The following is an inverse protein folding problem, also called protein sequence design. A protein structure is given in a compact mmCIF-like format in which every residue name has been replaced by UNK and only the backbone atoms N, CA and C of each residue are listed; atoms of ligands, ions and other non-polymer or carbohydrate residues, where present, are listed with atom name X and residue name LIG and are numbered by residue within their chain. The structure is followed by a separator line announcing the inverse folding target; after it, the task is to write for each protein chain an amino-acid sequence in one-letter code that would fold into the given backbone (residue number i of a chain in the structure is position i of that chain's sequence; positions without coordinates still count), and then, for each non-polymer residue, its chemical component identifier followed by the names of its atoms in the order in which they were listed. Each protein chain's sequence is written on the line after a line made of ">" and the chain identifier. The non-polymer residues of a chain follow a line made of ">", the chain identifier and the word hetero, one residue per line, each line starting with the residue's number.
data_IF_127607222888
#
_entry.id   IF_127607222888
#
_cell.length_a   1.000
_cell.length_b   1.000
_cell.length_c   1.000
_cell.angle_alpha   90.00
_cell.angle_beta   90.00
_cell.angle_gamma   90.00
#
_symmetry.space_group_name_H-M   'P 1'
#
loop_
_entity.id
_entity.type
_entity.pdbx_description
1 polymer ?
#
# COMPACT_ATOMS: atom_id res chain seq x y z
N UNK A 1 21.86 28.65 -10.27
CA UNK A 1 20.40 28.42 -9.93
C UNK A 1 21.48 29.04 -8.22
N UNK A 2 20.46 30.00 -7.52
CA UNK A 2 20.74 29.80 -6.08
C UNK A 2 20.45 28.50 -5.41
N UNK A 3 21.71 28.62 -4.34
CA UNK A 3 21.55 26.95 -3.39
C UNK A 3 19.88 27.42 -2.76
N UNK A 4 19.25 26.50 -2.65
CA UNK A 4 18.15 26.34 -1.18
C UNK A 4 19.52 25.62 0.25
N UNK A 5 20.25 25.27 -0.04
CA UNK A 5 20.41 25.08 1.51
C UNK A 5 21.90 24.78 1.25
N UNK A 6 22.91 24.57 2.20
CA UNK A 6 24.49 24.36 1.92
C UNK A 6 24.74 23.02 3.13
N UNK A 7 25.72 22.45 2.87
CA UNK A 7 26.19 21.51 3.89
C UNK A 7 26.78 21.68 4.75
N UNK A 8 26.85 21.60 6.30
CA UNK A 8 27.71 22.25 7.82
C UNK A 8 27.71 20.95 8.55
N UNK A 9 28.33 21.17 9.67
CA UNK A 9 29.00 20.14 11.18
C UNK A 9 29.02 19.02 10.39
N UNK A 10 29.87 18.37 9.95
CA UNK A 10 30.40 16.71 9.79
C UNK A 10 30.46 16.07 10.77
N UNK A 11 29.81 15.59 10.93
CA UNK A 11 29.41 14.05 12.04
C UNK A 11 29.55 12.38 11.28
N UNK A 12 30.78 11.97 11.85
CA UNK A 12 30.88 10.69 10.76
C UNK A 12 30.42 10.55 9.47
N UNK A 13 29.42 10.11 8.99
CA UNK A 13 29.47 10.03 7.21
C UNK A 13 28.32 10.73 7.17
N UNK A 14 27.47 12.00 7.80
CA UNK A 14 26.59 12.92 7.56
C UNK A 14 26.76 13.84 8.07
N UNK A 15 26.14 14.75 6.81
CA UNK A 15 26.32 16.26 7.11
C UNK A 15 25.16 17.24 7.84
N UNK A 16 24.76 18.07 8.38
CA UNK A 16 23.77 18.68 8.78
C UNK A 16 23.55 19.78 7.66
N UNK A 17 22.11 19.93 7.12
CA UNK A 17 21.74 21.01 6.34
C UNK A 17 21.41 22.10 7.00
N UNK A 18 21.72 23.88 6.18
CA UNK A 18 21.54 24.79 6.72
C UNK A 18 20.84 25.49 5.90
N UNK A 19 19.79 25.96 6.13
CA UNK A 19 19.06 26.80 4.62
C UNK A 19 19.61 28.09 4.63
N UNK A 20 19.86 28.50 3.50
CA UNK A 20 20.39 29.19 2.56
C UNK A 20 19.47 30.87 2.29
N UNK A 21 18.00 30.56 2.69
CA UNK A 21 16.73 31.47 1.91
C UNK A 21 15.53 30.78 3.18
N UNK A 22 14.54 31.52 3.05
CA UNK A 22 13.15 31.56 3.58
C UNK A 22 12.39 30.84 2.56
N UNK A 23 11.57 29.44 2.65
CA UNK A 23 11.07 28.66 2.38
C UNK A 23 9.88 28.64 3.67
N UNK A 24 8.41 28.14 2.60
CA UNK A 24 7.49 27.47 3.65
C UNK A 24 7.45 25.82 2.76
N UNK A 25 7.25 25.04 3.89
CA UNK A 25 7.13 23.75 3.73
C UNK A 25 5.71 23.57 3.56
N UNK A 26 5.65 22.20 2.80
CA UNK A 26 3.75 21.52 2.43
C UNK A 26 3.22 21.47 3.98
N UNK A 27 3.73 21.28 5.02
CA UNK A 27 3.26 20.99 6.08
C UNK A 27 2.70 22.11 7.28
N UNK A 28 2.67 23.39 6.27
CA UNK A 28 2.61 24.97 6.53
C UNK A 28 4.02 25.52 7.58
N UNK A 29 5.11 24.93 8.06
CA UNK A 29 5.97 25.22 8.71
C UNK A 29 6.83 26.17 7.75
N UNK A 30 7.50 27.02 8.71
CA UNK A 30 8.71 28.13 7.65
C UNK A 30 9.76 27.57 8.36
N UNK A 31 10.14 27.93 7.32
CA UNK A 31 12.23 27.16 7.27
C UNK A 31 12.61 28.68 7.26
N UNK A 32 13.26 29.32 7.96
CA UNK A 32 14.05 30.63 7.64
C UNK A 32 15.58 30.63 7.47
N UNK A 33 16.06 31.43 6.40
CA UNK A 33 17.41 31.35 6.33
C UNK A 33 18.10 31.14 7.74
N UNK A 34 19.05 30.37 7.45
CA UNK A 34 20.39 30.23 8.46
C UNK A 34 20.02 28.85 9.49
N UNK A 35 18.19 28.49 9.24
CA UNK A 35 18.06 27.47 10.21
C UNK A 35 18.27 26.12 9.75
N UNK A 36 18.73 25.43 10.81
CA UNK A 36 19.61 23.99 10.60
C UNK A 36 18.42 23.08 10.87
N UNK A 37 18.68 22.33 9.30
CA UNK A 37 17.99 21.22 9.37
C UNK A 37 18.56 19.70 10.25
N UNK A 38 17.67 18.29 9.39
CA UNK A 38 18.66 17.13 10.04
C UNK A 38 19.82 17.09 9.23
N UNK A 39 19.74 15.85 8.92
CA UNK A 39 21.63 14.81 8.41
C UNK A 39 21.23 14.17 7.40
N UNK A 40 22.12 14.45 6.04
CA UNK A 40 22.08 13.90 4.82
C UNK A 40 23.55 13.02 4.91
N UNK A 41 23.43 12.35 4.13
CA UNK A 41 24.63 11.55 3.98
C UNK A 41 25.76 12.47 2.78
N UNK A 42 24.94 13.06 1.63
CA UNK A 42 25.60 13.92 0.66
C UNK A 42 24.68 15.08 0.01
N UNK A 43 25.24 15.91 -0.62
CA UNK A 43 24.86 16.92 -1.10
C UNK A 43 23.16 15.91 -2.25
N UNK A 44 23.54 14.92 -2.82
CA UNK A 44 22.62 14.24 -3.81
C UNK A 44 21.49 13.68 -2.73
N UNK A 45 21.68 13.36 -1.19
CA UNK A 45 20.16 13.10 -1.04
C UNK A 45 19.03 13.92 -0.53
N UNK A 46 19.28 15.22 -0.77
CA UNK A 46 18.28 16.90 -0.93
C UNK A 46 18.71 17.18 -1.72
N UNK A 47 17.34 17.46 -2.56
CA UNK A 47 17.17 18.17 -3.87
C UNK A 47 17.41 19.75 -3.44
N UNK A 48 18.00 20.45 -4.64
CA UNK A 48 18.35 21.74 -4.35
C UNK A 48 17.13 22.78 -5.29
N UNK A 49 15.85 21.77 -5.63
CA UNK A 49 14.96 22.62 -6.35
C UNK A 49 13.54 22.00 -5.20
N UNK A 50 12.68 22.40 -5.84
CA UNK A 50 11.20 22.41 -4.74
C UNK A 50 11.54 22.87 -3.69
N UNK A 51 10.39 22.71 -2.88
CA UNK A 51 10.33 22.73 -1.18
C UNK A 51 10.93 21.79 -0.61
N UNK A 52 11.55 20.72 -1.13
CA UNK A 52 11.78 19.54 0.03
C UNK A 52 12.84 19.81 1.09
N UNK A 53 12.91 19.08 2.72
CA UNK A 53 13.62 19.59 3.73
C UNK A 53 13.39 18.16 4.46
N UNK A 54 14.84 18.20 5.35
CA UNK A 54 14.81 17.44 6.14
C UNK A 54 15.41 18.49 7.59
N UNK A 55 13.99 18.02 8.78
CA UNK A 55 14.37 18.52 9.36
C UNK A 55 14.75 18.27 10.40
N UNK A 56 15.27 19.23 11.74
CA UNK A 56 16.24 18.85 12.76
C UNK A 56 15.83 17.65 13.39
N UNK A 57 16.98 16.28 13.48
CA UNK A 57 16.36 15.09 13.98
C UNK A 57 16.31 14.09 12.87
N UNK A 58 15.98 13.85 12.12
CA UNK A 58 15.71 13.23 10.62
C UNK A 58 17.14 13.25 9.95
N UNK A 59 17.13 11.84 9.50
CA UNK A 59 18.33 11.11 9.00
C UNK A 59 17.99 10.55 7.28
N UNK A 60 18.74 10.91 6.45
CA UNK A 60 18.65 10.75 5.07
C UNK A 60 19.89 9.84 3.95
N UNK A 61 19.96 8.87 4.00
CA UNK A 61 21.21 8.21 3.07
C UNK A 61 20.59 8.29 1.89
N UNK A 62 18.95 8.01 1.62
CA UNK A 62 18.46 7.77 0.22
C UNK A 62 18.31 9.15 -0.22
N UNK A 63 16.94 9.47 -1.07
CA UNK A 63 16.93 10.70 -2.12
C UNK A 63 15.42 11.44 -1.77
N UNK A 64 15.55 12.29 -1.46
CA UNK A 64 14.54 13.58 -0.98
C UNK A 64 14.10 14.42 -2.21
N UNK A 65 13.05 14.63 -2.34
CA UNK A 65 12.95 15.16 -3.89
C UNK A 65 11.63 16.47 -3.38
N UNK A 66 10.96 17.30 -4.58
CA UNK A 66 9.78 18.36 -4.82
C UNK A 66 9.83 19.24 -3.76
N UNK A 67 8.57 18.04 -2.94
CA UNK A 67 7.96 19.19 -1.63
C UNK A 67 8.00 18.54 -0.89
N UNK A 68 8.52 17.00 -0.86
CA UNK A 68 8.62 16.35 0.20
C UNK A 68 9.57 16.79 1.87
N UNK A 69 8.85 16.23 2.60
CA UNK A 69 9.27 16.56 4.22
C UNK A 69 9.64 15.13 4.94
N UNK A 70 10.80 15.54 5.85
CA UNK A 70 11.46 14.28 6.61
C UNK A 70 11.53 15.23 7.62
N UNK A 71 11.05 14.83 8.81
CA UNK A 71 11.43 15.37 10.19
C UNK A 71 11.24 14.01 11.10
N UNK A 72 11.33 15.46 12.44
CA UNK A 72 11.85 14.09 13.99
C UNK A 72 12.57 13.64 13.89
N UNK A 73 12.55 11.70 14.03
CA UNK A 73 13.36 11.43 14.50
C UNK A 73 13.17 9.85 12.85
N UNK A 74 12.97 10.53 11.79
CA UNK A 74 12.58 9.83 10.32
C UNK A 74 14.06 9.41 10.22
N UNK A 75 13.80 7.86 9.50
CA UNK A 75 14.94 7.57 8.82
C UNK A 75 15.08 7.11 7.37
N UNK A 76 15.31 8.09 6.60
CA UNK A 76 15.37 7.80 4.69
C UNK A 76 16.25 7.09 4.00
N UNK A 77 16.12 5.81 4.12
CA UNK A 77 17.43 4.99 2.91
C UNK A 77 16.97 4.61 1.51
N UNK A 78 15.88 5.00 1.07
CA UNK A 78 14.81 5.05 0.34
C UNK A 78 14.79 6.57 -1.00
N UNK A 79 13.63 6.61 -1.19
CA UNK A 79 13.06 7.55 -2.18
C UNK A 79 11.94 8.00 -1.74
N UNK A 80 11.61 9.64 -1.24
CA UNK A 80 10.96 10.28 -0.63
C UNK A 80 10.54 11.28 -1.81
N UNK A 81 9.66 11.44 -2.23
CA UNK A 81 9.43 12.85 -3.66
C UNK A 81 7.47 13.41 -3.62
N UNK A 82 7.24 14.18 -4.09
CA UNK A 82 6.39 14.61 -4.40
C UNK A 82 5.93 15.84 -3.00
N UNK A 83 4.79 15.56 -2.74
CA UNK A 83 4.45 16.01 -1.22
C UNK A 83 4.06 15.22 -0.01
N UNK A 84 5.10 14.01 -0.37
CA UNK A 84 5.25 12.78 1.02
C UNK A 84 5.96 13.48 2.40
N UNK A 85 5.41 12.83 3.27
CA UNK A 85 5.52 13.16 4.56
C UNK A 85 6.17 11.75 5.57
N UNK A 86 7.45 12.40 5.59
CA UNK A 86 7.71 11.07 7.01
C UNK A 86 8.33 11.72 7.98
N UNK A 87 7.56 10.80 9.07
CA UNK A 87 7.97 11.56 10.69
C UNK A 87 7.83 10.95 11.42
N UNK A 88 8.05 11.07 12.87
CA UNK A 88 8.11 10.58 13.87
C UNK A 88 9.19 9.75 14.06
N UNK A 89 9.11 8.26 14.52
CA UNK A 89 10.16 7.21 14.43
C UNK A 89 9.74 6.18 12.68
N UNK A 90 9.50 6.76 11.85
CA UNK A 90 8.60 5.98 10.51
C UNK A 90 10.45 5.71 9.83
N UNK A 91 10.88 4.78 9.60
CA UNK A 91 11.67 3.44 8.46
C UNK A 91 11.23 3.86 6.76
N UNK A 92 11.90 4.46 5.85
CA UNK A 92 11.31 4.09 4.28
C UNK A 92 12.97 3.90 3.51
N UNK A 93 12.72 2.38 3.66
CA UNK A 93 13.61 1.56 2.54
C UNK A 93 13.24 1.84 0.79
N UNK A 94 12.10 1.84 0.94
CA UNK A 94 11.25 1.63 -0.28
C UNK A 94 10.76 3.05 -1.34
N UNK A 95 9.98 3.32 -1.60
CA UNK A 95 9.53 4.84 -2.32
C UNK A 95 8.39 5.26 -1.51
N UNK A 96 8.36 6.22 -1.25
CA UNK A 96 7.31 7.50 -0.94
C UNK A 96 7.41 8.39 -1.39
N UNK A 97 5.32 8.47 -1.85
CA UNK A 97 5.26 9.56 -3.16
C UNK A 97 3.98 9.74 -3.01
N UNK A 98 3.66 10.88 -3.72
CA UNK A 98 1.92 11.45 -4.23
C UNK A 98 2.06 12.32 -2.86
N UNK A 99 1.04 12.35 -1.87
CA UNK A 99 0.72 12.72 -0.49
C UNK A 99 0.73 12.22 0.24
N UNK A 100 1.54 11.21 0.43
CA UNK A 100 1.63 10.00 1.35
C UNK A 100 2.01 10.34 2.22
N UNK A 101 1.56 9.83 3.75
CA UNK A 101 2.16 9.72 5.00
C UNK A 101 2.84 8.89 5.52
N UNK A 102 4.15 9.09 6.22
CA UNK A 102 4.49 7.23 6.71
C UNK A 102 5.05 8.09 8.15
N UNK A 103 4.38 7.99 9.14
CA UNK A 103 4.27 7.81 10.84
C UNK A 103 4.69 7.00 11.77
N UNK A 104 4.68 7.45 13.14
CA UNK A 104 4.60 6.66 14.06
C UNK A 104 6.17 5.93 13.85
N UNK A 105 6.01 4.61 14.18
CA UNK A 105 7.09 3.43 13.74
C UNK A 105 6.66 2.89 12.45
N UNK A 106 6.24 2.97 11.50
CA UNK A 106 5.93 2.31 10.21
C UNK A 106 7.25 2.55 9.68
N UNK A 107 7.15 1.17 8.90
CA UNK A 107 8.20 0.76 7.78
C UNK A 107 7.48 0.50 6.68
N UNK A 108 8.36 0.78 5.32
CA UNK A 108 8.29 1.26 4.32
C UNK A 108 9.71 0.35 3.56
N UNK A 109 9.34 -0.82 3.38
CA UNK A 109 10.66 -1.69 2.73
C UNK A 109 11.29 -1.79 1.25
N UNK A 110 12.00 -1.83 0.51
CA UNK A 110 12.70 -2.26 -0.64
C UNK A 110 11.83 -2.54 -1.81
N UNK A 111 10.81 -3.18 -1.88
CA UNK A 111 9.85 -3.64 -2.88
C UNK A 111 8.47 -2.78 -2.69
N UNK A 112 8.47 -1.83 -1.54
CA UNK A 112 7.11 -1.38 -1.41
C UNK A 112 6.89 0.43 -2.14
N UNK A 113 6.19 0.35 -2.82
CA UNK A 113 5.60 1.91 -3.72
C UNK A 113 4.13 2.59 -2.28
N UNK A 114 4.64 3.42 -1.55
CA UNK A 114 3.53 3.97 -0.92
C UNK A 114 3.32 5.39 -1.67
N UNK A 115 2.23 5.60 -2.11
CA UNK A 115 1.87 6.81 -2.89
C UNK A 115 0.22 7.51 -2.83
N UNK A 116 -0.04 8.20 -3.44
CA UNK A 116 -1.70 8.89 -3.58
C UNK A 116 -1.60 9.74 -1.99
N UNK A 117 -2.18 9.90 -1.23
CA UNK A 117 -2.91 10.11 -0.42
C UNK A 117 -2.75 9.05 0.94
N UNK A 118 -1.98 8.08 0.41
CA UNK A 118 -1.74 6.54 1.44
C UNK A 118 -1.04 7.11 2.91
N UNK A 119 -1.87 6.54 4.17
CA UNK A 119 -1.27 7.08 5.17
C UNK A 119 -0.87 5.79 5.92
N UNK A 120 0.65 5.48 6.40
CA UNK A 120 1.05 4.18 6.99
C UNK A 120 1.54 4.75 8.19
N UNK A 121 0.93 3.96 9.20
CA UNK A 121 1.38 4.37 10.61
C UNK A 121 1.17 3.45 12.04
N UNK A 122 1.50 3.99 12.79
CA UNK A 122 2.04 2.52 14.11
C UNK A 122 2.78 2.07 13.92
N UNK A 123 2.76 0.46 13.68
CA UNK A 123 3.69 -0.42 13.60
C UNK A 123 3.47 -1.04 12.39
N UNK A 124 3.39 -0.30 11.22
CA UNK A 124 2.54 -0.92 10.14
C UNK A 124 4.01 -1.10 9.74
N UNK A 125 4.21 -2.50 8.42
CA UNK A 125 5.35 -3.00 8.03
C UNK A 125 4.86 -2.95 6.25
N UNK A 126 5.32 -2.17 5.42
CA UNK A 126 4.83 -2.39 4.18
C UNK A 126 6.13 -3.31 3.37
N UNK A 127 5.71 -4.35 3.26
CA UNK A 127 6.96 -5.36 2.48
C UNK A 127 6.96 -5.07 1.04
N UNK A 128 6.20 -5.38 0.54
CA UNK A 128 5.80 -4.70 -0.80
C UNK A 128 4.77 -4.15 -1.74
N UNK A 129 4.61 -3.93 -2.92
CA UNK A 129 3.21 -4.05 -3.79
C UNK A 129 3.28 -2.61 -3.49
N UNK A 130 1.94 -1.95 -4.21
CA UNK A 130 1.98 -0.54 -3.90
C UNK A 130 0.70 -0.07 -3.05
N UNK A 131 0.63 0.64 -2.00
CA UNK A 131 -0.52 1.23 -1.35
C UNK A 131 -0.89 2.52 -1.57
N UNK A 132 -1.96 2.40 -2.02
CA UNK A 132 -2.74 4.08 -2.48
C UNK A 132 -3.57 4.85 -0.92
N UNK A 133 -4.52 5.44 -1.56
CA UNK A 133 -5.39 5.62 -0.28
C UNK A 133 -6.12 5.35 0.61
N UNK A 134 -6.52 4.03 0.88
CA UNK A 134 -6.65 3.27 1.71
C UNK A 134 -6.62 2.09 2.61
N UNK A 135 -5.23 1.91 3.57
CA UNK A 135 -4.27 1.02 3.83
C UNK A 135 -4.80 0.67 5.36
N UNK A 136 -6.37 1.42 5.98
CA UNK A 136 -7.04 1.17 6.77
C UNK A 136 -7.94 0.40 6.17
N UNK A 137 -8.73 0.27 5.29
CA UNK A 137 -9.65 -0.69 4.63
C UNK A 137 -8.76 -2.23 4.02
N UNK A 138 -7.56 -1.94 3.54
CA UNK A 138 -7.03 -3.09 3.53
C UNK A 138 -6.00 -3.90 4.68
N UNK A 139 -5.73 -3.03 5.69
CA UNK A 139 -5.22 -3.53 6.79
C UNK A 139 -6.65 -4.49 7.86
N UNK A 140 -7.92 -3.77 7.29
CA UNK A 140 -9.37 -4.13 8.00
C UNK A 140 -9.25 -5.67 7.46
N UNK A 141 -9.51 -5.59 6.38
CA UNK A 141 -10.32 -6.85 5.22
C UNK A 141 -9.10 -8.09 5.52
N UNK A 142 -7.86 -7.82 5.79
CA UNK A 142 -6.56 -8.61 5.55
C UNK A 142 -6.37 -9.40 6.57
N UNK A 143 -6.75 -8.78 8.08
CA UNK A 143 -7.11 -9.27 9.51
C UNK A 143 -8.46 -9.96 9.36
N UNK A 144 -9.44 -8.86 9.07
CA UNK A 144 -10.72 -9.64 9.03
C UNK A 144 -10.65 -11.68 7.69
N UNK A 145 -10.24 -11.74 7.12
CA UNK A 145 -9.85 -12.28 6.41
C UNK A 145 -9.03 -13.30 7.02
N UNK A 146 -7.93 -13.08 7.18
CA UNK A 146 -6.80 -13.85 8.35
C UNK A 146 -7.78 -14.39 9.30
N UNK A 147 -8.64 -14.09 10.01
CA UNK A 147 -9.45 -14.13 11.43
C UNK A 147 -10.56 -15.44 11.32
N UNK A 148 -10.84 -15.22 10.04
CA UNK A 148 -12.41 -15.73 9.50
C UNK A 148 -11.70 -17.32 8.79
N UNK A 149 -10.92 -16.98 8.04
CA UNK A 149 -10.59 -18.15 7.05
C UNK A 149 -9.35 -18.55 7.07
N UNK A 150 -8.33 -17.89 7.90
CA UNK A 150 -6.39 -17.97 7.92
C UNK A 150 -5.92 -17.75 6.58
N UNK A 151 -6.73 -16.90 5.83
CA UNK A 151 -5.96 -16.46 4.30
C UNK A 151 -5.16 -14.84 4.69
N UNK A 152 -4.28 -15.24 4.25
CA UNK A 152 -3.32 -13.87 4.34
C UNK A 152 -3.08 -13.40 2.72
N UNK A 153 -3.42 -11.76 2.51
CA UNK A 153 -3.68 -11.43 1.43
C UNK A 153 -2.07 -11.08 1.46
N UNK A 154 -1.40 -11.27 0.17
CA UNK A 154 0.08 -10.56 -0.59
C UNK A 154 -0.40 -9.52 -1.38
N UNK A 155 0.74 -8.81 -0.97
CA UNK A 155 0.46 -7.68 -2.19
C UNK A 155 -0.86 -6.86 -2.61
N UNK A 156 -1.66 -7.23 -1.67
CA UNK A 156 -2.94 -6.56 -1.96
C UNK A 156 -3.92 -7.80 -2.40
N UNK A 157 -3.46 -9.17 -2.77
CA UNK A 157 -4.00 -10.16 -3.08
C UNK A 157 -4.37 -11.21 -2.60
N UNK A 158 -5.87 -11.95 -2.74
CA UNK A 158 -5.51 -13.37 -1.74
C UNK A 158 -6.11 -14.17 -2.92
N UNK A 159 -5.86 -15.33 -2.91
CA UNK A 159 -6.74 -16.53 -3.30
C UNK A 159 -8.11 -17.13 -2.73
N UNK A 160 -8.91 -17.12 -3.11
CA UNK A 160 -10.38 -17.60 -2.39
C UNK A 160 -10.89 -18.68 -3.44
N UNK A 161 -12.20 -19.44 -2.84
CA UNK A 161 -12.73 -20.41 -3.77
C UNK A 161 -14.31 -19.96 -3.83
N UNK A 162 -14.85 -20.75 -5.26
CA UNK A 162 -16.43 -21.02 -4.96
C UNK A 162 -16.56 -21.83 -5.46
N UNK A 163 -17.62 -22.26 -5.46
CA UNK A 163 -18.67 -23.66 -6.05
C UNK A 163 -19.13 -23.15 -7.75
N UNK A 164 -18.92 -24.16 -8.67
CA UNK A 164 -19.01 -23.68 -9.77
C UNK A 164 -19.74 -25.57 -10.39
N UNK A 165 -20.58 -24.63 -11.47
CA UNK A 165 -21.36 -25.92 -12.28
C UNK A 165 -20.12 -25.90 -13.75
N UNK A 166 -20.16 -27.33 -14.55
CA UNK A 166 -18.87 -27.29 -15.68
C UNK A 166 -20.13 -26.88 -16.84
N UNK A 167 -19.53 -26.70 -17.91
CA UNK A 167 -20.11 -26.72 -18.82
C UNK A 167 -19.16 -27.45 -20.20
N UNK A 168 -19.49 -27.47 -21.38
CA UNK A 168 -18.94 -28.30 -22.61
C UNK A 168 -17.84 -27.35 -22.87
N UNK A 169 -17.46 -26.19 -22.75
CA UNK A 169 -16.50 -25.66 -22.65
C UNK A 169 -15.22 -26.14 -21.32
N UNK A 170 -14.20 -26.04 -21.36
CA UNK A 170 -13.54 -26.24 -20.25
C UNK A 170 -13.33 -25.08 -19.38
N UNK A 171 -12.95 -24.14 -20.17
CA UNK A 171 -13.22 -22.91 -19.66
C UNK A 171 -14.00 -22.31 -19.33
N UNK A 172 -15.31 -22.35 -19.46
CA UNK A 172 -16.29 -21.87 -19.01
C UNK A 172 -17.27 -22.48 -18.15
N UNK A 173 -17.69 -21.85 -16.95
CA UNK A 173 -18.39 -22.64 -15.82
C UNK A 173 -19.50 -21.65 -15.41
N UNK A 174 -20.47 -21.76 -14.26
CA UNK A 174 -21.53 -21.29 -14.38
C UNK A 174 -21.99 -20.65 -12.58
N UNK A 175 -21.80 -19.59 -12.49
CA UNK A 175 -22.14 -19.37 -11.03
C UNK A 175 -23.24 -18.93 -10.46
N UNK A 176 -24.01 -19.79 -9.86
CA UNK A 176 -25.15 -20.15 -9.07
C UNK A 176 -26.05 -20.67 -10.43
N UNK A 177 -25.51 -21.73 -11.26
CA UNK A 177 -26.05 -22.18 -12.65
C UNK A 177 -26.99 -21.61 -13.48
N UNK A 178 -26.40 -20.26 -13.46
CA UNK A 178 -27.08 -19.19 -14.50
C UNK A 178 -25.84 -17.78 -14.97
N UNK A 179 -24.85 -17.96 -14.32
CA UNK A 179 -24.12 -16.47 -14.33
C UNK A 179 -23.13 -17.06 -15.28
N UNK A 180 -22.42 -17.10 -16.34
CA UNK A 180 -21.28 -17.96 -16.56
C UNK A 180 -20.26 -17.00 -16.54
N UNK A 181 -18.92 -17.66 -16.15
CA UNK A 181 -17.20 -17.25 -15.40
C UNK A 181 -16.57 -17.81 -16.58
N UNK A 182 -15.16 -16.86 -17.46
CA UNK A 182 -14.55 -17.68 -17.81
C UNK A 182 -13.06 -17.43 -16.94
N UNK A 183 -12.59 -18.72 -17.54
CA UNK A 183 -10.62 -18.72 -17.26
C UNK A 183 -10.09 -17.97 -17.73
N UNK A 184 -9.40 -16.67 -16.41
CA UNK A 184 -8.05 -15.95 -17.05
C UNK A 184 -9.38 -14.41 -17.41
N UNK A 185 -10.54 -14.57 -17.19
CA UNK A 185 -11.32 -12.93 -17.50
C UNK A 185 -11.71 -12.66 -16.30
N UNK A 186 -11.65 -11.57 -15.88
CA UNK A 186 -12.47 -10.98 -14.40
C UNK A 186 -13.66 -11.12 -14.66
N UNK A 187 -14.64 -11.15 -13.61
CA UNK A 187 -15.96 -11.34 -13.38
C UNK A 187 -16.21 -10.01 -12.05
N UNK A 188 -17.26 -9.29 -12.30
CA UNK A 188 -17.85 -8.13 -11.90
C UNK A 188 -19.11 -8.67 -11.75
N UNK A 189 -19.46 -8.61 -10.25
CA UNK A 189 -21.03 -8.79 -9.71
C UNK A 189 -21.60 -7.52 -10.08
N UNK A 190 -23.00 -7.28 -10.34
CA UNK A 190 -23.39 -6.55 -10.96
C UNK A 190 -25.07 -6.86 -10.12
N UNK A 191 -26.04 -5.90 -10.23
CA UNK A 191 -27.74 -6.18 -9.93
C UNK A 191 -28.07 -7.00 -11.43
N UNK A 192 -27.72 -6.58 -12.47
CA UNK A 192 -28.23 -7.25 -13.40
C UNK A 192 -27.64 -8.63 -13.95
N UNK A 193 -26.38 -9.05 -13.16
CA UNK A 193 -26.23 -10.38 -13.12
C UNK A 193 -27.02 -10.78 -11.64
N UNK A 194 -27.42 -10.69 -10.83
CA UNK A 194 -27.83 -11.29 -10.02
C UNK A 194 -27.36 -11.29 -8.45
N UNK A 195 -25.93 -10.08 -8.50
CA UNK A 195 -24.72 -9.76 -7.40
C UNK A 195 -24.49 -8.67 -6.88
N UNK A 196 -26.11 -7.72 -6.89
CA UNK A 196 -25.86 -6.89 -6.46
C UNK A 196 -25.16 -6.08 -5.18
N UNK A 197 -25.01 -7.10 -4.33
CA UNK A 197 -24.63 -7.22 -2.91
C UNK A 197 -22.79 -7.75 -3.19
N UNK A 198 -22.73 -8.25 -4.17
CA UNK A 198 -21.26 -8.57 -4.95
C UNK A 198 -21.27 -10.80 -4.64
N UNK A 199 -19.83 -11.03 -4.54
CA UNK A 199 -19.88 -12.61 -4.61
C UNK A 199 -19.33 -13.18 -3.52
N UNK A 200 -19.79 -14.03 -2.50
CA UNK A 200 -19.30 -14.63 -1.57
C UNK A 200 -18.39 -15.67 -2.22
N UNK A 201 -16.95 -15.74 -1.30
CA UNK A 201 -15.90 -16.52 -2.18
C UNK A 201 -15.10 -17.09 0.09
N UNK A 202 -14.79 -18.12 -0.75
CA UNK A 202 -14.43 -19.15 1.08
C UNK A 202 -13.28 -19.79 0.23
N UNK A 203 -12.23 -20.43 1.68
CA UNK A 203 -11.39 -21.40 1.16
C UNK A 203 -11.94 -22.80 0.55
N UNK A 204 -11.41 -23.41 0.55
CA UNK A 204 -11.50 -24.74 -0.12
C UNK A 204 -11.95 -25.89 1.22
N UNK A 205 -11.32 -25.66 2.20
CA UNK A 205 -12.03 -26.83 3.19
C UNK A 205 -12.77 -26.34 3.85
N UNK A 206 -13.60 -24.85 4.17
CA UNK A 206 -14.66 -24.37 4.34
C UNK A 206 -15.95 -25.00 3.03
N UNK A 207 -15.92 -24.88 2.20
CA UNK A 207 -16.82 -25.44 1.22
C UNK A 207 -16.68 -27.11 1.21
N UNK A 208 -15.70 -27.73 1.58
CA UNK A 208 -15.55 -28.89 1.84
C UNK A 208 -16.84 -29.64 3.61
N UNK A 209 -16.34 -28.41 4.45
CA UNK A 209 -16.84 -28.73 6.04
C UNK A 209 -18.43 -28.40 6.37
N UNK A 210 -18.75 -27.67 5.35
CA UNK A 210 -19.95 -27.49 5.04
C UNK A 210 -20.77 -27.66 4.04
N UNK A 211 -20.33 -28.71 3.53
CA UNK A 211 -21.24 -29.42 2.37
C UNK A 211 -21.64 -28.73 1.07
N UNK A 212 -21.05 -27.48 0.69
CA UNK A 212 -21.39 -26.69 -0.22
C UNK A 212 -20.40 -26.86 -1.58
N UNK A 213 -19.64 -27.97 -1.35
CA UNK A 213 -19.16 -28.09 -2.67
C UNK A 213 -19.69 -29.33 -3.28
N UNK A 214 -20.33 -28.97 -4.41
CA UNK A 214 -21.41 -29.46 -4.64
C UNK A 214 -21.13 -29.88 -6.68
N UNK A 215 -20.20 -29.99 -7.02
CA UNK A 215 -19.63 -30.45 -8.13
C UNK A 215 -18.40 -29.82 -8.80
N UNK A 216 -18.28 -28.49 -9.17
CA UNK A 216 -16.66 -28.00 -9.09
C UNK A 216 -16.09 -26.98 -8.30
N UNK A 217 -15.08 -26.53 -8.25
CA UNK A 217 -14.37 -25.62 -7.31
C UNK A 217 -13.82 -25.03 -8.36
N UNK A 218 -13.87 -23.44 -8.55
CA UNK A 218 -12.79 -22.85 -9.07
C UNK A 218 -12.04 -21.75 -7.89
N UNK A 219 -10.60 -21.77 -8.26
CA UNK A 219 -9.70 -20.95 -7.59
C UNK A 219 -9.91 -19.54 -8.31
N UNK A 220 -9.91 -18.45 -7.48
CA UNK A 220 -10.62 -17.03 -7.72
C UNK A 220 -9.52 -16.22 -6.70
N UNK A 221 -7.92 -15.29 -8.16
CA UNK A 221 -7.77 -14.34 -7.36
C UNK A 221 -8.76 -12.89 -7.32
N UNK A 222 -8.40 -12.48 -6.18
CA UNK A 222 -9.03 -11.14 -5.67
C UNK A 222 -8.28 -10.28 -5.52
N UNK A 223 -8.75 -9.12 -5.63
CA UNK A 223 -7.94 -7.89 -4.86
C UNK A 223 -8.85 -7.13 -3.58
N UNK A 224 -8.33 -7.05 -2.72
CA UNK A 224 -8.68 -6.69 -1.40
C UNK A 224 -9.00 -5.25 -1.35
N UNK A 225 -9.01 -4.53 -2.39
CA UNK A 225 -9.94 -3.42 -2.34
C UNK A 225 -10.95 -3.58 -2.79
N UNK A 226 -11.95 -4.77 -3.48
CA UNK A 226 -12.61 -5.07 -3.99
C UNK A 226 -13.76 -5.91 -3.15
N UNK A 227 -12.95 -5.91 -1.63
CA UNK A 227 -13.57 -6.49 -0.67
C UNK A 227 -14.75 -5.81 -0.29
N UNK A 228 -16.24 -6.41 -0.35
CA UNK A 228 -17.30 -5.84 0.81
C UNK A 228 -17.24 -5.76 2.05
N UNK A 229 -17.06 -6.80 2.15
CA UNK A 229 -17.73 -7.95 3.52
C UNK A 229 -17.00 -9.05 3.71
N UNK A 230 -16.29 -9.31 5.33
CA UNK A 230 -15.70 -10.67 5.46
C UNK A 230 -16.47 -11.27 6.61
N UNK A 231 -17.13 -11.83 6.69
CA UNK A 231 -17.94 -12.47 7.64
C UNK A 231 -18.48 -14.19 7.34
N UNK A 232 -18.83 -14.87 8.68
CA UNK A 232 -19.62 -16.30 8.66
C UNK A 232 -18.53 -17.25 7.62
N UNK A 233 -16.81 -17.19 7.26
CA UNK A 233 -16.03 -17.53 6.58
C UNK A 233 -16.17 -17.57 4.98
N UNK A 234 -17.05 -16.36 5.04
CA UNK A 234 -17.42 -15.72 3.42
C UNK A 234 -16.88 -14.63 3.42
N UNK A 235 -16.06 -14.27 2.16
CA UNK A 235 -15.58 -13.00 1.89
C UNK A 235 -16.35 -12.78 0.76
N UNK A 236 -17.16 -11.48 0.79
CA UNK A 236 -17.91 -10.74 -0.28
C UNK A 236 -16.79 -10.04 -0.98
N UNK A 237 -16.62 -10.18 -2.84
CA UNK A 237 -16.18 -9.37 -3.27
C UNK A 237 -16.95 -8.82 -4.64
N UNK A 238 -16.64 -7.67 -4.94
CA UNK A 238 -17.42 -7.06 -6.31
C UNK A 238 -16.98 -7.64 -7.56
N UNK A 239 -15.38 -7.64 -7.73
CA UNK A 239 -14.80 -8.52 -8.30
C UNK A 239 -13.79 -9.65 -8.41
N UNK A 240 -13.32 -10.56 -9.09
CA UNK A 240 -12.67 -11.49 -9.24
C UNK A 240 -12.02 -12.21 -10.55
N UNK A 241 -10.91 -13.08 -10.56
CA UNK A 241 -10.31 -13.54 -11.39
C UNK A 241 -10.41 -14.94 -11.66
N UNK A 242 -11.48 -15.69 -12.31
CA UNK A 242 -10.89 -17.16 -12.14
C UNK A 242 -9.83 -17.55 -12.53
N UNK A 243 -8.92 -18.39 -11.56
CA UNK A 243 -7.57 -18.46 -12.96
C UNK A 243 -7.68 -20.35 -12.68
N UNK A 244 -8.03 -21.26 -12.10
CA UNK A 244 -8.31 -22.45 -12.35
C UNK A 244 -9.67 -23.33 -11.78
N UNK A 245 -9.30 -24.73 -12.38
CA UNK A 245 -10.62 -25.28 -11.39
C UNK A 245 -9.76 -26.66 -11.19
N UNK A 246 -10.63 -26.80 -9.65
CA UNK A 246 -10.29 -28.13 -9.01
C UNK A 246 -11.38 -28.98 -8.78
#
# INVERSE_FOLDING_TARGET
>A
MEKKYELIDKEEHFYRVRALKDFTLITGETVKKGDKGGYIKSEDCLSQEGLCWVMYGAHVEGTVSDNAVVQDSAIVYGTVSGNAVVQDSAIVYGTVSGNAVVKDNATVYYLALVTDDAVVKEHQRICCGVVTTDLLRYKQWSRAMFAELGVTAVCGKALLCTTVYGTKDPNVFFINGEQPVTIGKEFIATAENGFSQGIGLTTADILEENGWLTSCMIVCLIDVDDIVDVQGGLVTVTKFVPICVE
#
